data_IF_841019777979
#
_entry.id   IF_841019777979
#
_cell.length_a   1.000
_cell.length_b   1.000
_cell.length_c   1.000
_cell.angle_alpha   90.00
_cell.angle_beta   90.00
_cell.angle_gamma   90.00
#
_symmetry.space_group_name_H-M   'P 1'
#
loop_
_entity.id
_entity.type
_entity.pdbx_description
1 polymer ?
#
# COMPACT_ATOMS: atom_id res chain seq x y z
N UNK A 1 5.60 25.87 -4.10
CA UNK A 1 6.62 25.60 -2.91
C UNK A 1 6.92 24.61 -3.54
N UNK A 2 8.80 23.95 -3.11
CA UNK A 2 9.20 23.27 -3.72
C UNK A 2 9.02 21.79 -2.79
N UNK A 3 8.09 21.17 -3.02
CA UNK A 3 7.78 19.81 -2.57
C UNK A 3 8.87 19.13 -1.91
N UNK A 4 9.83 18.76 -2.33
CA UNK A 4 11.00 18.55 -2.10
C UNK A 4 12.20 19.32 -0.84
N UNK A 5 11.85 20.30 -0.49
CA UNK A 5 12.88 20.66 0.26
C UNK A 5 12.31 20.20 1.70
N UNK A 6 14.00 19.76 2.45
CA UNK A 6 14.22 19.41 3.36
C UNK A 6 14.07 20.95 4.29
N UNK A 7 14.34 20.63 5.56
CA UNK A 7 14.63 21.08 7.13
C UNK A 7 15.81 20.58 7.36
N UNK A 8 16.75 21.70 8.05
CA UNK A 8 18.22 21.29 8.48
C UNK A 8 18.35 19.83 8.80
N UNK A 9 17.43 19.36 9.71
CA UNK A 9 17.34 18.32 10.45
C UNK A 9 16.81 17.31 9.40
N UNK A 10 17.11 17.01 8.03
CA UNK A 10 16.40 16.38 7.03
C UNK A 10 14.87 15.90 6.59
N UNK A 11 14.15 16.83 7.37
CA UNK A 11 12.55 16.23 7.82
C UNK A 11 12.16 16.96 6.10
N UNK A 12 11.30 16.03 5.83
CA UNK A 12 10.39 16.42 4.85
C UNK A 12 8.86 16.56 5.01
N UNK A 13 7.97 16.88 4.08
CA UNK A 13 6.61 17.20 4.09
C UNK A 13 6.05 15.73 4.80
N UNK A 14 6.43 14.85 4.35
CA UNK A 14 6.43 13.15 5.35
C UNK A 14 6.40 12.70 5.94
N UNK A 15 7.87 13.33 6.36
CA UNK A 15 8.23 13.47 8.29
C UNK A 15 6.98 14.07 8.83
N UNK A 16 6.59 14.94 8.59
CA UNK A 16 5.19 15.55 9.17
C UNK A 16 3.99 14.79 9.69
N UNK A 17 3.79 14.29 8.39
CA UNK A 17 2.75 13.48 8.18
C UNK A 17 2.83 12.30 9.28
N UNK A 18 4.11 11.08 8.80
CA UNK A 18 4.92 10.28 9.58
C UNK A 18 3.84 10.26 11.17
N UNK A 19 4.56 11.55 11.73
CA UNK A 19 4.69 12.05 12.89
C UNK A 19 3.15 11.86 13.40
N UNK A 20 2.32 12.90 12.68
CA UNK A 20 1.18 13.05 13.01
C UNK A 20 0.16 11.37 12.83
N UNK A 21 0.72 10.52 11.84
CA UNK A 21 0.22 9.15 12.15
C UNK A 21 0.41 8.35 13.16
N UNK A 22 1.87 8.72 13.51
CA UNK A 22 1.95 7.87 14.83
C UNK A 22 1.15 8.38 16.27
N UNK A 23 0.60 9.83 16.22
CA UNK A 23 -0.28 10.19 17.09
C UNK A 23 -1.58 9.45 17.06
N UNK A 24 -1.88 8.59 16.08
CA UNK A 24 -3.31 8.11 16.43
C UNK A 24 -3.21 6.69 17.02
N UNK A 25 -1.47 6.14 17.39
CA UNK A 25 -1.87 5.12 18.31
C UNK A 25 -2.19 5.33 19.63
N UNK A 26 -3.28 4.94 20.04
CA UNK A 26 -4.19 5.24 21.49
C UNK A 26 -4.95 6.67 21.60
N UNK A 27 -4.97 7.24 20.71
CA UNK A 27 -5.72 8.83 20.65
C UNK A 27 -7.25 7.95 20.38
N UNK A 28 -8.28 8.57 21.07
CA UNK A 28 -9.79 8.03 21.02
C UNK A 28 -10.09 7.69 19.37
N UNK A 29 -11.57 7.89 18.98
CA UNK A 29 -11.74 6.72 17.74
C UNK A 29 -11.80 8.26 16.74
N UNK A 30 -12.38 9.36 17.30
CA UNK A 30 -12.95 10.65 16.31
C UNK A 30 -11.86 11.62 16.31
N UNK A 31 -10.41 11.91 17.46
CA UNK A 31 -9.18 12.18 17.12
C UNK A 31 -8.64 11.68 15.56
N UNK A 32 -8.34 10.15 16.10
CA UNK A 32 -7.84 9.25 14.84
C UNK A 32 -8.46 9.42 13.89
N UNK A 33 -9.73 9.46 13.37
CA UNK A 33 -10.28 9.56 12.18
C UNK A 33 -10.47 11.05 11.45
N UNK A 34 -9.91 12.29 12.49
CA UNK A 34 -9.44 13.26 11.94
C UNK A 34 -8.37 13.67 11.25
N UNK A 35 -7.21 13.04 12.02
CA UNK A 35 -5.98 13.14 12.01
C UNK A 35 -5.31 11.96 10.63
N UNK A 36 -6.96 10.96 10.50
CA UNK A 36 -5.99 9.82 8.95
C UNK A 36 -6.80 10.91 8.03
N UNK A 37 -7.94 11.86 8.31
CA UNK A 37 -8.40 12.19 7.26
C UNK A 37 -7.37 13.26 6.49
N UNK A 38 -6.95 14.31 7.33
CA UNK A 38 -5.99 15.29 7.42
C UNK A 38 -5.02 14.33 6.47
N UNK A 39 -4.39 13.60 7.46
CA UNK A 39 -3.08 13.22 6.90
C UNK A 39 -3.40 12.70 5.27
N UNK A 40 -4.70 12.09 4.89
CA UNK A 40 -5.17 11.73 3.25
C UNK A 40 -5.28 12.60 2.47
N UNK A 41 -5.76 13.93 2.76
CA UNK A 41 -6.07 15.14 2.23
C UNK A 41 -4.70 16.28 1.64
N UNK A 42 -3.85 15.66 2.94
CA UNK A 42 -2.32 16.25 2.31
C UNK A 42 -1.82 15.67 1.73
N UNK A 43 -1.62 14.35 1.32
CA UNK A 43 -0.94 13.51 0.86
C UNK A 43 -1.80 13.12 -0.48
N UNK A 44 -2.76 13.38 -1.13
CA UNK A 44 -3.30 13.56 -2.08
C UNK A 44 -2.50 14.36 -2.53
N UNK A 45 -2.70 15.85 -1.70
CA UNK A 45 -2.42 17.30 -2.57
C UNK A 45 -0.61 17.37 -3.18
N UNK A 46 0.26 16.76 -2.23
CA UNK A 46 1.31 16.56 -2.35
C UNK A 46 1.64 15.69 -3.30
N UNK A 47 0.98 14.68 -3.67
CA UNK A 47 1.38 13.90 -4.38
C UNK A 47 0.99 14.50 -5.85
N UNK A 48 -0.66 15.36 -6.15
CA UNK A 48 -0.53 16.01 -7.38
C UNK A 48 0.41 16.80 -7.42
N UNK A 49 1.55 17.90 -6.29
CA UNK A 49 2.61 18.07 -6.60
C UNK A 49 4.03 17.47 -7.00
N UNK A 50 3.95 15.94 -7.32
CA UNK A 50 4.87 15.96 -7.72
C UNK A 50 5.49 15.09 -6.31
N UNK A 51 5.55 15.02 -5.01
CA UNK A 51 5.60 14.35 -4.12
C UNK A 51 5.58 12.93 -4.53
N UNK A 52 7.51 12.43 -3.68
CA UNK A 52 6.93 10.72 -4.20
C UNK A 52 6.77 10.06 -2.55
N UNK A 53 5.54 9.71 -2.09
CA UNK A 53 5.72 9.10 -0.78
C UNK A 53 6.24 8.06 -0.29
N UNK A 54 7.29 7.23 -1.42
CA UNK A 54 7.90 6.42 -0.92
C UNK A 54 9.33 6.37 -1.22
N UNK A 55 9.93 7.50 -1.32
CA UNK A 55 11.17 7.90 -1.48
C UNK A 55 11.60 7.28 -0.11
N UNK A 56 13.13 7.10 0.29
CA UNK A 56 13.29 6.54 1.65
C UNK A 56 14.76 7.79 2.39
N UNK A 57 13.63 8.87 3.14
CA UNK A 57 14.77 9.41 3.76
C UNK A 57 15.63 8.85 4.71
N UNK A 58 16.27 9.35 5.95
CA UNK A 58 17.07 8.46 6.47
C UNK A 58 16.00 7.85 7.82
N UNK A 59 14.99 8.02 7.91
CA UNK A 59 14.03 7.65 8.95
C UNK A 59 13.11 6.54 8.12
N UNK A 60 12.08 6.93 7.73
CA UNK A 60 11.28 6.03 6.78
C UNK A 60 10.27 6.55 5.85
N UNK A 61 10.04 6.00 5.03
CA UNK A 61 8.83 6.69 4.06
C UNK A 61 7.75 6.94 4.47
N UNK A 62 5.84 7.32 3.94
CA UNK A 62 5.23 7.45 4.07
C UNK A 62 4.61 5.93 3.79
N UNK A 63 5.16 5.21 2.61
CA UNK A 63 4.37 4.14 2.22
C UNK A 63 4.79 3.56 3.18
N UNK A 64 5.76 3.34 3.71
CA UNK A 64 6.73 2.15 4.80
C UNK A 64 6.03 2.06 5.65
N UNK A 65 5.54 3.55 6.04
CA UNK A 65 4.97 3.36 8.11
C UNK A 65 3.33 2.74 7.55
N UNK A 66 2.76 3.45 6.55
CA UNK A 66 1.48 3.06 6.07
C UNK A 66 0.99 1.84 5.68
N UNK A 67 2.37 1.09 5.32
CA UNK A 67 2.56 -0.72 5.51
C UNK A 67 2.68 -1.35 6.49
N UNK A 68 3.27 -1.18 7.71
CA UNK A 68 3.60 -1.19 8.94
C UNK A 68 2.34 -0.85 9.79
N UNK A 69 1.47 -0.24 9.57
CA UNK A 69 0.29 -0.15 10.17
C UNK A 69 -0.73 0.22 9.29
N UNK A 70 -0.64 -1.25 8.16
CA UNK A 70 -2.05 -1.49 7.00
C UNK A 70 -3.30 -1.25 7.66
N UNK A 71 -3.61 -1.75 8.77
CA UNK A 71 -4.96 -1.91 9.56
C UNK A 71 -5.24 -1.10 9.71
N UNK A 72 -4.86 0.36 10.34
CA UNK A 72 -4.91 1.70 11.07
C UNK A 72 -4.80 2.48 9.72
N UNK A 73 -4.01 2.64 8.56
CA UNK A 73 -4.16 3.57 7.92
C UNK A 73 -4.60 3.01 6.45
N UNK A 74 -5.11 2.24 6.67
CA UNK A 74 -5.87 1.32 5.25
C UNK A 74 -6.14 2.27 3.95
N UNK A 75 -7.23 3.16 4.41
CA UNK A 75 -7.43 3.95 3.22
C UNK A 75 -6.51 5.01 3.06
N UNK A 76 -5.56 5.33 3.60
CA UNK A 76 -4.56 5.94 2.97
C UNK A 76 -3.39 5.23 2.56
N UNK A 77 -2.88 3.98 2.61
CA UNK A 77 -2.14 2.73 2.44
C UNK A 77 -2.77 2.14 0.90
N UNK A 78 -4.26 2.33 0.82
CA UNK A 78 -4.84 2.15 -0.46
C UNK A 78 -4.56 2.94 -1.33
N UNK A 79 -5.16 3.90 -1.31
CA UNK A 79 -4.88 5.02 -1.78
C UNK A 79 -3.63 5.39 -2.63
N UNK A 80 -2.10 5.09 -2.14
CA UNK A 80 -1.08 5.52 -2.25
C UNK A 80 -0.50 4.30 -3.20
N UNK A 81 -1.24 3.50 -3.20
CA UNK A 81 -0.78 2.12 -3.98
C UNK A 81 -1.61 2.09 -5.18
N UNK A 82 -2.77 2.53 -5.16
CA UNK A 82 -3.69 2.78 -6.12
C UNK A 82 -2.99 4.06 -7.47
N UNK A 83 -2.54 4.87 -6.74
CA UNK A 83 -1.86 6.28 -7.13
C UNK A 83 -0.58 5.78 -7.71
N UNK A 84 -0.13 4.59 -7.35
CA UNK A 84 0.85 3.88 -7.70
C UNK A 84 2.23 3.58 -7.50
N UNK A 85 2.31 4.41 -5.91
CA UNK A 85 3.15 4.02 -4.91
C UNK A 85 4.05 3.04 -4.83
N UNK A 86 5.52 3.12 -4.60
CA UNK A 86 6.29 2.12 -5.08
C UNK A 86 6.07 1.11 -3.31
N UNK A 87 5.63 -0.07 -3.54
CA UNK A 87 6.21 -0.67 -2.41
C UNK A 87 7.00 -1.54 -1.74
N UNK A 88 8.39 -0.88 -2.15
CA UNK A 88 9.42 -1.74 -1.78
C UNK A 88 10.04 0.04 -2.12
N UNK A 89 11.54 0.06 -1.22
CA UNK A 89 12.24 1.09 -1.20
C UNK A 89 12.57 1.61 -2.36
N UNK A 90 12.42 2.64 -3.18
CA UNK A 90 12.68 3.28 -4.15
C UNK A 90 13.93 3.85 -4.92
N UNK A 91 14.70 3.58 -3.59
CA UNK A 91 16.27 4.19 -3.89
C UNK A 91 16.98 2.70 -3.60
N UNK A 92 17.10 2.31 -2.64
CA UNK A 92 17.73 0.94 -2.19
C UNK A 92 16.81 -0.63 -2.70
N UNK A 93 15.62 -0.31 -3.46
CA UNK A 93 15.01 -1.80 -3.74
C UNK A 93 14.45 -2.80 -2.65
N UNK A 94 13.92 -3.87 -2.67
CA UNK A 94 13.75 -4.64 -2.09
C UNK A 94 14.56 -5.17 -0.54
N UNK A 95 15.57 -4.84 -0.67
CA UNK A 95 16.58 -5.11 0.20
C UNK A 95 16.55 -4.11 1.43
N UNK A 96 16.09 -3.28 1.33
CA UNK A 96 16.02 -1.89 2.36
C UNK A 96 14.99 -2.60 3.18
N UNK A 97 13.59 -2.59 2.31
CA UNK A 97 12.49 -2.51 2.57
C UNK A 97 11.61 -3.58 1.46
N UNK A 98 10.89 -4.34 2.04
CA UNK A 98 9.66 -5.08 0.67
C UNK A 98 8.46 -4.90 1.52
N UNK A 99 7.64 -4.57 0.88
CA UNK A 99 5.76 -4.37 1.28
C UNK A 99 5.34 -5.85 1.85
N UNK A 100 5.56 -6.59 0.80
CA UNK A 100 5.17 -7.90 0.60
C UNK A 100 5.88 -8.85 2.29
N UNK A 101 7.12 -8.27 2.28
CA UNK A 101 7.20 -8.98 3.64
C UNK A 101 6.98 -8.57 5.18
N UNK A 102 6.79 -6.83 4.71
CA UNK A 102 5.74 -6.33 5.80
C UNK A 102 4.65 -6.91 5.83
N UNK A 103 4.06 -6.84 4.72
CA UNK A 103 2.73 -7.03 5.31
C UNK A 103 2.42 -8.41 5.53
N UNK A 104 2.88 -9.57 5.47
CA UNK A 104 2.79 -10.81 5.89
C UNK A 104 3.12 -10.87 7.41
N UNK A 105 4.36 -9.88 7.71
CA UNK A 105 5.12 -10.47 9.10
C UNK A 105 4.03 -9.41 10.40
N UNK A 106 3.41 -8.44 9.38
CA UNK A 106 2.26 -7.76 10.23
C UNK A 106 0.93 -8.23 10.21
N UNK A 107 0.62 -9.03 8.89
CA UNK A 107 -0.80 -9.78 9.01
C UNK A 107 -0.43 -10.96 10.82
N UNK A 108 0.63 -11.72 10.44
CA UNK A 108 0.83 -12.66 11.26
C UNK A 108 0.64 -11.68 12.72
N UNK A 109 1.41 -11.01 12.74
CA UNK A 109 1.57 -10.96 14.13
C UNK A 109 0.04 -10.08 14.52
N UNK A 110 -0.95 -9.44 14.48
CA UNK A 110 -2.18 -8.92 14.34
C UNK A 110 -2.95 -10.17 14.32
N UNK A 111 -2.98 -11.07 13.45
CA UNK A 111 -3.59 -12.73 13.99
C UNK A 111 -3.43 -12.92 15.36
N UNK A 112 -2.25 -12.84 15.81
CA UNK A 112 -2.03 -13.16 16.91
C UNK A 112 -2.27 -12.76 18.80
N UNK A 113 -2.33 -11.27 17.96
CA UNK A 113 -2.15 -10.36 18.97
C UNK A 113 -3.63 -9.93 19.53
N UNK A 114 -4.77 -10.03 18.86
CA UNK A 114 -6.09 -9.86 19.01
C UNK A 114 -7.16 -10.36 18.76
N UNK A 115 -7.51 -10.90 20.05
CA UNK A 115 -9.05 -11.67 20.08
C UNK A 115 -10.18 -11.24 19.85
N UNK A 116 -9.97 -9.27 19.50
CA UNK A 116 -11.12 -8.38 18.82
C UNK A 116 -11.06 -8.45 17.57
N UNK A 117 -10.36 -8.44 16.38
CA UNK A 117 -9.82 -8.09 15.29
C UNK A 117 -10.64 -8.96 14.34
N UNK A 118 -11.52 -7.95 14.01
CA UNK A 118 -12.35 -8.92 12.76
C UNK A 118 -11.22 -9.09 11.81
N UNK A 119 -11.04 -10.33 11.88
CA UNK A 119 -9.98 -11.44 11.56
C UNK A 119 -10.65 -11.55 9.72
N UNK A 120 -11.41 -11.37 9.50
CA UNK A 120 -12.00 -11.66 8.00
C UNK A 120 -11.61 -10.16 7.40
N UNK A 121 -12.08 -9.29 8.20
CA UNK A 121 -11.75 -7.66 7.71
C UNK A 121 -10.44 -7.37 7.52
N UNK A 122 -9.30 -8.03 8.32
CA UNK A 122 -7.52 -7.93 8.29
C UNK A 122 -7.20 -8.70 7.09
N UNK A 123 -8.11 -10.00 6.98
CA UNK A 123 -7.33 -10.62 5.76
C UNK A 123 -7.77 -9.92 4.67
N UNK A 124 -8.92 -9.31 4.53
CA UNK A 124 -9.48 -8.85 3.25
C UNK A 124 -8.62 -7.64 2.84
N UNK A 125 -8.03 -6.51 4.06
CA UNK A 125 -7.30 -5.38 3.92
C UNK A 125 -5.89 -5.62 3.23
N UNK A 126 -5.31 -7.52 3.90
CA UNK A 126 -3.97 -7.45 3.47
C UNK A 126 -4.28 -8.16 2.29
N UNK A 127 -4.99 -8.87 1.46
CA UNK A 127 -5.17 -9.37 -0.14
C UNK A 127 -5.45 -8.12 -0.88
N UNK A 128 -6.54 -7.28 -0.47
CA UNK A 128 -6.28 -5.81 -1.11
C UNK A 128 -5.38 -5.20 -1.38
N UNK A 129 -4.75 -5.35 -0.34
CA UNK A 129 -3.05 -4.15 -0.79
C UNK A 129 -2.06 -5.13 -1.24
N UNK A 130 -1.85 -6.77 -1.12
CA UNK A 130 -1.34 -7.56 -1.99
C UNK A 130 -1.71 -7.33 -3.03
N UNK A 131 -2.81 -7.38 -3.63
CA UNK A 131 -3.64 -7.54 -5.01
C UNK A 131 -2.89 -6.03 -6.32
N UNK A 132 -3.00 -4.95 -4.99
CA UNK A 132 -2.68 -3.46 -5.68
C UNK A 132 -0.94 -3.92 -5.94
N UNK A 133 -0.29 -4.28 -4.98
CA UNK A 133 0.90 -4.41 -4.89
C UNK A 133 1.39 -5.14 -6.47
N UNK A 134 0.83 -6.28 -6.47
CA UNK A 134 0.92 -6.98 -7.52
C UNK A 134 0.79 -6.87 -9.08
N UNK A 135 -0.49 -5.33 -8.82
CA UNK A 135 -0.72 -5.22 -10.33
C UNK A 135 -0.32 -3.71 -10.40
N UNK A 136 1.11 -3.47 -9.70
CA UNK A 136 1.74 -2.35 -10.12
C UNK A 136 2.83 -2.98 -10.54
N UNK A 137 3.19 -4.28 -10.56
CA UNK A 137 4.60 -5.06 -10.60
C UNK A 137 4.64 -6.08 -12.00
N UNK A 138 5.50 -5.09 -13.14
CA UNK A 138 5.64 -6.02 -14.07
C UNK A 138 5.86 -7.36 -14.13
N UNK A 139 6.68 -7.43 -13.00
CA UNK A 139 7.11 -9.25 -12.62
C UNK A 139 7.42 -9.17 -11.01
N UNK A 140 6.65 -10.43 -10.56
CA UNK A 140 6.70 -10.36 -8.97
C UNK A 140 8.01 -10.43 -9.02
N UNK A 141 8.51 -10.20 -8.01
CA UNK A 141 10.37 -10.78 -7.01
C UNK A 141 9.92 -10.45 -5.59
N UNK A 142 9.90 -11.40 -5.11
CA UNK A 142 10.10 -11.63 -3.67
C UNK A 142 11.13 -11.80 -2.65
N UNK A 143 11.59 -11.42 -1.80
CA UNK A 143 12.79 -10.97 -1.04
C UNK A 143 13.54 -12.81 -1.59
N UNK A 144 14.48 -12.72 -1.41
CA UNK A 144 15.48 -14.23 -1.02
C UNK A 144 15.12 -14.63 0.11
N UNK A 145 14.72 -16.08 -0.17
CA UNK A 145 14.24 -16.88 1.17
C UNK A 145 13.12 -16.20 1.95
N UNK A 146 12.12 -15.79 1.04
CA UNK A 146 11.02 -15.34 1.55
C UNK A 146 9.98 -16.22 2.16
N UNK A 147 10.08 -16.91 3.77
CA UNK A 147 9.49 -17.50 4.35
C UNK A 147 8.32 -16.96 5.15
N UNK A 148 7.06 -17.58 5.20
CA UNK A 148 6.65 -16.53 6.28
C UNK A 148 6.31 -18.13 7.95
N UNK A 149 6.64 -16.89 8.97
CA UNK A 149 6.44 -17.59 10.57
C UNK A 149 5.20 -17.36 10.57
N UNK A 150 4.15 -18.27 10.73
CA UNK A 150 3.19 -18.42 10.95
C UNK A 150 2.29 -18.99 12.89
N UNK A 151 3.87 -19.31 13.09
CA UNK A 151 3.85 -19.70 14.60
C UNK A 151 2.56 -19.15 15.19
N UNK A 152 2.55 -17.33 15.35
CA UNK A 152 1.84 -16.32 15.83
C UNK A 152 0.26 -16.31 15.65
N UNK A 153 0.04 -17.11 14.60
CA UNK A 153 -1.67 -16.73 13.51
C UNK A 153 -2.19 -18.38 13.58
N UNK A 154 -1.88 -19.60 14.78
CA UNK A 154 -2.72 -20.93 14.40
C UNK A 154 -3.81 -21.22 13.64
N UNK A 155 -4.61 -20.44 13.84
CA UNK A 155 -6.17 -20.38 13.65
C UNK A 155 -6.56 -19.81 12.34
N UNK A 156 -5.53 -18.63 11.78
CA UNK A 156 -5.88 -18.34 10.11
C UNK A 156 -4.15 -18.99 9.69
N UNK A 157 -3.44 -19.76 10.00
CA UNK A 157 -2.66 -20.15 9.09
C UNK A 157 -2.42 -20.72 8.20
N UNK A 158 -3.77 -21.65 7.63
CA UNK A 158 -4.15 -21.88 6.58
C UNK A 158 -4.49 -20.96 5.67
N UNK A 159 -4.67 -19.65 6.02
CA UNK A 159 -5.44 -18.89 5.14
C UNK A 159 -4.40 -17.71 4.53
N UNK A 160 -3.33 -17.61 5.37
CA UNK A 160 -1.97 -16.87 5.80
C UNK A 160 -0.91 -17.30 4.27
N UNK A 161 -1.08 -19.17 4.81
CA UNK A 161 -0.16 -19.66 3.64
C UNK A 161 -0.91 -20.05 2.07
N UNK A 162 -2.09 -20.07 2.68
CA UNK A 162 -2.75 -19.87 0.76
C UNK A 162 -2.60 -18.54 0.03
N UNK A 163 -2.84 -17.10 0.85
CA UNK A 163 -2.13 -16.14 0.14
C UNK A 163 -0.82 -16.09 0.11
N UNK A 164 0.47 -16.49 0.55
CA UNK A 164 1.70 -17.00 0.20
C UNK A 164 1.97 -17.65 -1.06
N UNK A 165 1.57 -19.11 -0.50
CA UNK A 165 1.74 -19.88 -2.27
C UNK A 165 1.16 -18.97 -3.54
N UNK A 166 0.02 -18.45 -3.18
CA UNK A 166 -0.67 -17.49 -4.54
C UNK A 166 0.38 -16.90 -4.43
N UNK A 167 1.26 -15.89 -4.46
CA UNK A 167 2.29 -15.39 -4.70
C UNK A 167 3.43 -16.12 -5.18
N UNK A 168 3.61 -17.13 -4.47
CA UNK A 168 4.59 -17.54 -5.18
C UNK A 168 4.79 -18.32 -5.92
N UNK A 169 3.46 -18.66 -6.49
CA UNK A 169 3.06 -18.98 -8.01
C UNK A 169 3.07 -17.78 -8.84
N UNK A 170 2.14 -16.54 -8.91
CA UNK A 170 2.59 -15.80 -9.55
C UNK A 170 4.23 -15.53 -9.46
N UNK A 171 5.23 -14.92 -8.72
CA UNK A 171 6.46 -15.20 -9.12
C UNK A 171 6.94 -16.16 -10.00
N UNK A 172 6.44 -17.60 -10.52
CA UNK A 172 6.68 -18.93 -11.15
C UNK A 172 6.38 -18.51 -12.54
N UNK A 173 5.06 -18.33 -12.63
CA UNK A 173 4.62 -18.25 -13.84
C UNK A 173 4.97 -16.64 -14.39
N UNK A 174 4.86 -17.07 -15.94
CA UNK A 174 4.51 -15.88 -16.49
C UNK A 174 3.53 -14.71 -16.40
N UNK A 175 3.24 -13.32 -16.63
CA UNK A 175 2.41 -13.08 -16.63
C UNK A 175 1.70 -12.79 -17.73
N UNK A 176 0.47 -12.76 -17.66
CA UNK A 176 -0.83 -12.26 -18.42
C UNK A 176 -0.43 -11.52 -19.30
N UNK A 177 -0.86 -11.52 -20.46
CA UNK A 177 -0.87 -9.84 -21.52
C UNK A 177 -1.93 -8.91 -20.80
N UNK A 178 -3.26 -9.46 -20.17
CA UNK A 178 -3.83 -8.68 -19.15
C UNK A 178 -2.52 -8.03 -18.46
N UNK A 179 -1.87 -8.86 -17.62
CA UNK A 179 -0.81 -8.12 -16.21
C UNK A 179 -0.40 -6.99 -16.81
N UNK A 180 0.23 -7.54 -17.93
CA UNK A 180 1.65 -6.34 -18.84
C UNK A 180 0.55 -5.31 -19.20
N UNK A 181 -0.41 -5.39 -19.91
CA UNK A 181 -1.01 -3.82 -20.32
C UNK A 181 -1.64 -3.06 -19.71
N UNK A 182 -1.88 -3.74 -17.86
CA UNK A 182 -2.40 -2.88 -17.20
C UNK A 182 -1.16 -2.35 -16.42
N UNK A 183 -0.08 -3.23 -16.05
CA UNK A 183 1.21 -2.38 -15.69
C UNK A 183 1.95 -1.52 -16.32
N UNK A 184 2.15 -2.12 -17.94
CA UNK A 184 2.46 -0.50 -18.94
C UNK A 184 1.70 0.40 -18.89
N UNK A 185 0.18 0.68 -19.12
CA UNK A 185 -0.40 1.85 -19.04
C UNK A 185 0.07 2.65 -17.78
N UNK A 186 -0.25 1.67 -16.68
CA UNK A 186 -0.47 2.57 -15.40
C UNK A 186 0.99 3.33 -15.20
N UNK A 187 2.29 2.53 -15.78
CA UNK A 187 3.26 3.03 -15.63
C UNK A 187 3.65 4.23 -16.49
N UNK A 188 3.18 4.38 -17.87
CA UNK A 188 3.11 5.70 -18.86
C UNK A 188 2.64 6.52 -18.17
N UNK A 189 1.46 6.59 -17.09
CA UNK A 189 0.45 7.45 -16.65
C UNK A 189 1.41 8.04 -15.73
N UNK A 190 2.38 7.91 -14.93
CA UNK A 190 3.61 8.56 -14.47
C UNK A 190 4.02 9.86 -15.03
N UNK A 191 3.99 11.01 -13.87
CA UNK A 191 4.21 10.87 -12.29
C UNK A 191 2.80 10.91 -11.75
N UNK A 192 2.72 10.60 -10.89
CA UNK A 192 1.74 11.06 -9.81
C UNK A 192 0.53 12.07 -9.81
N UNK A 193 -0.79 11.61 -9.30
CA UNK A 193 -1.32 10.01 -8.88
C UNK A 193 -2.11 9.64 -9.80
N UNK A 194 -1.27 8.66 -10.23
CA UNK A 194 -1.93 7.63 -11.10
C UNK A 194 -3.64 6.81 -11.55
N UNK A 195 -4.46 7.53 -10.25
CA UNK A 195 -5.68 7.17 -10.31
C UNK A 195 -6.30 8.35 -10.98
N UNK A 196 -6.45 10.17 -10.79
CA UNK A 196 -6.99 10.50 -11.57
C UNK A 196 -6.44 10.50 -12.90
N UNK A 197 -5.56 10.69 -13.01
CA UNK A 197 -5.11 10.11 -14.63
C UNK A 197 -6.02 9.21 -15.47
N UNK A 198 -5.65 8.00 -15.08
CA UNK A 198 -6.60 7.14 -15.33
C UNK A 198 -8.46 7.37 -15.64
N UNK A 199 -8.51 8.48 -14.51
CA UNK A 199 -9.92 8.62 -14.55
C UNK A 199 -9.95 9.75 -15.69
N UNK A 200 -9.56 10.71 -15.96
CA UNK A 200 -9.47 11.32 -17.01
C UNK A 200 -9.32 10.71 -18.49
N UNK A 201 -8.80 9.56 -18.19
CA UNK A 201 -8.74 8.98 -19.88
C UNK A 201 -9.80 8.82 -20.68
N UNK A 202 -10.14 9.19 -22.42
CA UNK A 202 -11.41 9.00 -22.46
C UNK A 202 -11.14 7.23 -23.28
N UNK A 203 -11.22 6.36 -22.05
CA UNK A 203 -11.95 5.08 -22.12
C UNK A 203 -13.03 4.87 -21.53
N UNK A 204 -14.10 3.35 -21.81
CA UNK A 204 -14.79 2.78 -21.25
C UNK A 204 -14.37 2.77 -19.73
N UNK A 205 -15.83 2.62 -18.88
CA UNK A 205 -15.36 2.46 -17.92
C UNK A 205 -14.62 1.12 -17.29
N UNK A 206 -15.13 -0.12 -18.30
CA UNK A 206 -14.64 -1.44 -17.40
C UNK A 206 -13.32 -1.36 -17.92
N UNK A 207 -12.60 -0.42 -18.84
CA UNK A 207 -11.45 -0.59 -18.98
C UNK A 207 -10.61 0.12 -17.58
N UNK A 208 -11.32 1.51 -17.66
CA UNK A 208 -11.17 2.24 -16.03
C UNK A 208 -10.88 1.35 -14.78
N UNK A 209 -11.62 0.92 -14.68
CA UNK A 209 -12.33 -0.15 -13.09
C UNK A 209 -10.61 -1.49 -13.15
N UNK A 210 -10.52 -1.82 -14.30
CA UNK A 210 -9.53 -2.54 -14.98
C UNK A 210 -7.80 -2.16 -14.52
N UNK A 211 -7.51 -0.71 -14.43
CA UNK A 211 -6.74 0.02 -14.61
C UNK A 211 -6.35 0.69 -12.83
N UNK A 212 -7.56 0.81 -12.35
CA UNK A 212 -7.86 1.20 -10.75
C UNK A 212 -7.99 0.43 -10.03
N UNK A 213 -8.27 -1.35 -9.90
CA UNK A 213 -8.08 -2.49 -9.11
C UNK A 213 -8.81 -2.36 -8.14
N UNK A 214 -9.73 -1.67 -8.39
CA UNK A 214 -11.25 -1.34 -7.81
C UNK A 214 -11.98 -3.31 -7.32
N UNK A 215 -11.89 -3.66 -6.41
CA UNK A 215 -12.31 -5.22 -5.78
C UNK A 215 -13.81 -5.06 -6.18
N UNK A 216 -14.18 -5.79 -6.57
CA UNK A 216 -15.51 -6.68 -7.94
C UNK A 216 -16.40 -5.85 -6.63
N UNK A 217 -16.18 -5.95 -5.17
CA UNK A 217 -17.40 -5.13 -4.24
C UNK A 217 -16.81 -3.92 -3.54
N UNK A 218 -17.06 -2.69 -4.02
CA UNK A 218 -16.94 -1.50 -3.25
C UNK A 218 -18.27 -0.69 -3.39
N UNK A 219 -19.41 -0.87 -3.80
CA UNK A 219 -20.58 0.06 -3.44
C UNK A 219 -20.39 0.39 -1.71
N UNK A 220 -19.86 1.62 -1.10
CA UNK A 220 -20.17 2.91 -0.34
C UNK A 220 -19.01 3.60 -1.44
N UNK A 221 -19.43 4.59 -2.16
CA UNK A 221 -19.49 6.18 -1.89
C UNK A 221 -20.21 6.27 -0.65
N UNK A 222 -19.24 6.57 1.05
CA UNK A 222 -19.69 7.61 2.11
C UNK A 222 -18.01 8.12 2.30
N UNK A 223 -18.22 9.37 1.81
CA UNK A 223 -16.90 10.09 2.70
C UNK A 223 -18.06 10.70 3.89
#
# INVERSE_FOLDING_TARGET
>A
ADVKVTTKDCDTVFSSIIFLLGETVGSDNDEAKLINHFCFRVSQLLMVHGADPSECPSHESLTHTCLKSFKLHFPLLRFLLESGASYNCSLHGPSCWSGFHIVFDRLCTYLGSCEDCDSVDLLNKAESVLELMVAQSPRITLPRNFDINTSNCRVHADKVTALHQSLKQLEQSPPTLKHWCRVYIRQRLRPWPVDVKVKALPLPDRLKLYLLIHPAASYEDDL
#
